data_IF_249394286567
#
_entry.id   IF_249394286567
#
_cell.length_a   1.000
_cell.length_b   1.000
_cell.length_c   1.000
_cell.angle_alpha   90.00
_cell.angle_beta   90.00
_cell.angle_gamma   90.00
#
_symmetry.space_group_name_H-M   'P 1'
#
loop_
_entity.id
_entity.type
_entity.pdbx_description
1 polymer ?
#
# COMPACT_ATOMS: atom_id res chain seq x y z
N UNK A 1 18.63 1.47 3.76
CA UNK A 1 17.34 2.23 3.81
C UNK A 1 16.38 1.02 3.90
N UNK A 2 15.27 1.49 4.61
CA UNK A 2 13.92 0.78 5.10
C UNK A 2 13.33 0.61 3.85
N UNK A 3 12.91 -0.31 2.65
CA UNK A 3 11.68 -0.79 1.70
C UNK A 3 11.03 -1.46 2.44
N UNK A 4 9.67 -1.46 2.03
CA UNK A 4 8.50 -1.89 2.92
C UNK A 4 7.92 -2.35 1.87
N UNK A 5 7.22 -3.47 1.78
CA UNK A 5 5.90 -4.17 0.58
C UNK A 5 4.62 -3.64 1.56
N UNK A 6 3.98 -3.45 0.51
CA UNK A 6 2.26 -3.55 0.82
C UNK A 6 1.64 -4.05 -0.59
N UNK A 7 0.18 -4.49 0.52
CA UNK A 7 -1.02 -4.76 -0.89
C UNK A 7 -2.00 -4.13 -0.52
N UNK A 8 -2.75 -3.88 -1.10
CA UNK A 8 -4.09 -3.29 -1.13
C UNK A 8 -4.76 -4.02 -0.85
N UNK A 9 -5.70 -4.51 0.30
CA UNK A 9 -6.62 -5.33 0.54
C UNK A 9 -7.94 -5.03 0.45
N UNK A 10 -8.26 -3.50 0.37
CA UNK A 10 -9.26 -3.12 0.60
C UNK A 10 -9.39 -1.25 0.14
N UNK A 11 -10.46 -0.86 -0.64
CA UNK A 11 -10.10 0.50 -0.41
C UNK A 11 -11.62 1.43 -0.40
N UNK A 12 -11.97 1.98 0.69
CA UNK A 12 -13.27 2.14 1.31
C UNK A 12 -13.35 4.19 1.17
N UNK A 13 -13.80 4.34 0.12
CA UNK A 13 -14.39 5.51 -0.20
C UNK A 13 -12.68 6.78 -0.28
N UNK A 14 -12.60 7.47 0.72
CA UNK A 14 -10.80 7.96 0.49
C UNK A 14 -10.12 7.33 0.95
N UNK A 15 -10.08 6.12 1.36
CA UNK A 15 -9.11 5.51 2.45
C UNK A 15 -9.04 4.32 1.62
N UNK A 16 -7.40 3.92 2.33
CA UNK A 16 -7.19 2.44 1.50
C UNK A 16 -6.63 1.51 2.64
N UNK A 17 -6.58 0.16 2.86
CA UNK A 17 -6.50 -0.90 3.90
C UNK A 17 -4.81 -0.94 3.53
N UNK A 18 -4.00 -1.12 3.78
CA UNK A 18 -2.52 -2.15 3.00
C UNK A 18 -2.41 -2.73 4.33
N UNK A 19 -2.14 -4.30 3.81
CA UNK A 19 -1.22 -4.96 4.46
C UNK A 19 0.31 -5.06 4.32
N UNK A 20 1.10 -5.33 4.76
CA UNK A 20 2.63 -5.42 4.70
C UNK A 20 2.94 -7.01 4.96
N UNK A 21 3.38 -6.83 3.07
CA UNK A 21 3.73 -8.53 2.65
C UNK A 21 4.86 -9.04 2.65
N UNK A 22 5.81 -7.99 3.51
CA UNK A 22 7.47 -8.10 3.58
C UNK A 22 8.01 -9.23 5.05
N UNK A 23 6.28 -8.94 5.91
CA UNK A 23 6.03 -10.09 7.14
C UNK A 23 5.44 -10.76 7.50
N UNK A 24 4.87 -11.97 8.28
CA UNK A 24 3.84 -11.94 8.56
C UNK A 24 3.13 -11.43 9.14
N UNK A 25 2.15 -10.33 8.96
CA UNK A 25 1.53 -9.43 9.73
C UNK A 25 -0.18 -9.49 9.59
N UNK A 26 -0.93 -9.11 10.65
CA UNK A 26 -2.30 -9.08 10.16
C UNK A 26 -3.22 -8.20 10.56
N UNK A 27 -1.70 -6.83 10.83
CA UNK A 27 -2.38 -5.20 10.78
C UNK A 27 -2.16 -4.89 9.28
N UNK A 28 -3.50 -4.23 8.67
CA UNK A 28 -3.58 -3.31 7.99
C UNK A 28 -3.51 -1.80 8.75
N UNK A 29 -3.10 -1.04 7.57
CA UNK A 29 -2.45 0.01 7.70
C UNK A 29 -3.40 0.87 6.71
N UNK A 30 -4.15 1.81 7.10
CA UNK A 30 -4.99 2.85 6.80
C UNK A 30 -4.19 4.44 6.32
N UNK A 31 -4.11 4.24 5.21
CA UNK A 31 -3.51 5.14 4.42
C UNK A 31 -4.66 5.70 3.38
N UNK A 32 -4.41 7.65 3.36
CA UNK A 32 -5.22 8.35 2.60
C UNK A 32 -4.89 7.99 0.77
N UNK A 33 -6.07 7.82 -0.21
CA UNK A 33 -5.79 7.49 -1.38
C UNK A 33 -5.15 8.68 -2.43
N UNK A 34 -5.27 9.77 -1.41
CA UNK A 34 -4.91 11.14 -2.12
C UNK A 34 -3.14 11.17 -1.85
N UNK A 35 -2.50 10.20 -1.08
CA UNK A 35 -1.02 9.80 -0.96
C UNK A 35 -0.67 8.49 -1.72
N UNK A 36 -1.95 8.37 -2.34
CA UNK A 36 -1.11 6.87 -3.22
C UNK A 36 -1.15 7.09 -4.20
N UNK A 37 -0.58 6.50 -5.29
CA UNK A 37 -0.77 6.43 -7.04
C UNK A 37 -2.15 6.41 -7.32
N UNK A 38 -2.52 7.34 -8.26
CA UNK A 38 -3.78 7.56 -8.78
C UNK A 38 -4.54 6.11 -9.61
N UNK A 39 -3.69 5.68 -9.89
CA UNK A 39 -3.82 4.10 -10.48
C UNK A 39 -4.14 2.81 -9.99
N UNK A 40 -3.98 3.29 -8.39
CA UNK A 40 -3.79 2.42 -6.97
C UNK A 40 -5.61 1.51 -6.61
N UNK A 41 -5.66 -0.11 -7.24
CA UNK A 41 -6.57 -0.80 -6.57
C UNK A 41 -6.80 -1.41 -5.91
N UNK A 42 -7.59 -1.95 -5.10
CA UNK A 42 -7.72 -3.32 -4.62
C UNK A 42 -6.71 -4.43 -5.31
N UNK A 43 -5.86 -5.44 -5.09
CA UNK A 43 -5.00 -6.45 -5.09
C UNK A 43 -3.47 -5.64 -5.83
N UNK A 44 -3.43 -4.28 -5.54
CA UNK A 44 -1.86 -3.73 -6.11
C UNK A 44 -1.22 -3.62 -4.68
N UNK A 45 0.00 -4.21 -5.60
CA UNK A 45 1.10 -4.10 -4.58
C UNK A 45 2.18 -2.86 -4.90
N UNK A 46 2.67 -2.17 -3.66
CA UNK A 46 2.95 -0.99 -3.41
C UNK A 46 4.44 -1.17 -2.81
N UNK A 47 5.89 -0.36 -3.13
CA UNK A 47 6.85 -0.39 -2.59
C UNK A 47 6.39 0.90 -1.47
N UNK A 48 6.72 0.96 -0.56
CA UNK A 48 6.83 2.31 0.42
C UNK A 48 8.46 2.47 0.46
N UNK A 49 8.92 3.83 0.12
CA UNK A 49 10.70 3.99 -0.08
C UNK A 49 10.44 5.12 0.20
N UNK A 50 11.15 5.73 1.44
CA UNK A 50 11.68 7.64 1.29
C UNK A 50 10.20 8.28 1.56
N UNK A 51 9.08 8.09 2.47
CA UNK A 51 8.59 8.45 2.30
C UNK A 51 7.25 8.74 1.20
N UNK A 52 7.57 7.79 0.03
CA UNK A 52 6.74 7.58 -1.14
C UNK A 52 5.99 6.49 -1.30
N UNK A 53 5.19 5.85 -1.76
CA UNK A 53 4.26 5.10 -2.22
C UNK A 53 4.44 5.05 -4.02
N UNK A 54 5.21 3.92 -4.47
CA UNK A 54 5.09 3.87 -5.58
C UNK A 54 4.66 2.24 -5.88
N UNK A 55 3.79 1.98 -6.90
CA UNK A 55 3.07 0.90 -7.92
C UNK A 55 4.43 -0.40 -8.00
N UNK A 56 4.10 -1.51 -7.56
CA UNK A 56 5.23 -2.33 -8.26
C UNK A 56 4.10 -3.08 -9.22
N UNK A 57 4.74 -3.16 -10.82
CA UNK A 57 3.81 -4.16 -11.37
C UNK A 57 5.16 -4.62 -11.54
N UNK A 58 4.60 -6.48 -11.28
CA UNK A 58 5.27 -7.72 -11.90
C UNK A 58 5.26 -7.79 -13.84
#
# INVERSE_FOLDING_TARGET
MNVFFYEVVSLDGDYANLKRTDIESDDLKLVARALLPPETAEGTRLKYEWMQYEIIKE
#
